data_IF_467477995408
#
_entry.id   IF_467477995408
#
_cell.length_a   1.000
_cell.length_b   1.000
_cell.length_c   1.000
_cell.angle_alpha   90.00
_cell.angle_beta   90.00
_cell.angle_gamma   90.00
#
_symmetry.space_group_name_H-M   'P 1'
#
loop_
_entity.id
_entity.type
_entity.pdbx_description
1 polymer ?
#
# COMPACT_ATOMS: atom_id res chain seq x y z
N UNK A 1 -34.62 22.72 -31.00
CA UNK A 1 -33.28 22.66 -31.51
C UNK A 1 -32.86 21.11 -30.85
N UNK A 2 -32.49 20.42 -31.30
CA UNK A 2 -32.48 19.08 -30.66
C UNK A 2 -31.17 18.69 -30.91
N UNK A 3 -30.74 18.15 -29.36
CA UNK A 3 -29.48 17.79 -29.62
C UNK A 3 -29.82 15.76 -29.15
N UNK A 4 -29.65 15.09 -30.11
CA UNK A 4 -29.61 13.73 -29.89
C UNK A 4 -27.94 13.50 -30.27
N UNK A 5 -27.74 12.02 -29.34
CA UNK A 5 -26.71 11.17 -29.85
C UNK A 5 -25.06 11.45 -29.66
N UNK A 6 -24.54 10.86 -28.20
CA UNK A 6 -23.09 10.53 -28.42
C UNK A 6 -23.14 8.90 -27.35
N UNK A 7 -23.69 8.10 -27.49
CA UNK A 7 -23.61 6.85 -27.34
C UNK A 7 -22.70 5.95 -28.79
N UNK A 8 -22.05 5.60 -28.50
CA UNK A 8 -20.87 4.97 -29.73
C UNK A 8 -19.67 4.51 -29.73
N UNK A 9 -19.03 3.98 -28.84
CA UNK A 9 -17.94 3.03 -28.96
C UNK A 9 -17.49 1.85 -29.13
N UNK A 10 -17.68 1.20 -30.12
CA UNK A 10 -18.19 -0.08 -29.98
C UNK A 10 -16.61 -1.05 -30.23
N UNK A 11 -16.58 -2.28 -30.51
CA UNK A 11 -15.58 -2.92 -29.78
C UNK A 11 -14.11 -2.99 -30.92
N UNK A 12 -13.39 -3.39 -30.59
CA UNK A 12 -11.79 -3.37 -31.17
C UNK A 12 -10.62 -4.10 -30.16
N UNK A 13 -10.95 -5.56 -29.52
CA UNK A 13 -9.98 -5.99 -29.60
C UNK A 13 -9.06 -6.98 -30.72
N UNK A 14 -8.17 -6.66 -31.01
CA UNK A 14 -7.08 -7.61 -32.01
C UNK A 14 -6.71 -8.19 -31.62
N UNK A 15 -6.20 -9.59 -32.08
CA UNK A 15 -5.77 -10.81 -31.83
C UNK A 15 -3.90 -10.37 -31.49
N UNK A 16 -3.37 -11.09 -30.58
CA UNK A 16 -1.95 -10.96 -30.43
C UNK A 16 -1.44 -11.39 -32.18
N UNK A 17 -0.29 -10.61 -32.17
CA UNK A 17 0.98 -10.60 -33.84
C UNK A 17 1.62 -11.85 -33.45
N UNK A 18 2.47 -12.37 -33.91
CA UNK A 18 2.97 -13.59 -33.94
C UNK A 18 4.16 -12.86 -33.41
N UNK A 19 4.95 -14.46 -32.78
CA UNK A 19 6.59 -13.86 -32.12
C UNK A 19 7.67 -14.01 -33.22
N UNK A 20 8.11 -12.72 -33.28
CA UNK A 20 9.10 -12.69 -33.54
C UNK A 20 10.59 -12.97 -32.63
N UNK A 21 10.85 -14.49 -33.03
CA UNK A 21 12.30 -14.85 -32.23
C UNK A 21 13.43 -14.30 -33.27
N UNK A 22 14.16 -13.87 -32.55
CA UNK A 22 15.56 -13.42 -33.16
C UNK A 22 16.35 -14.52 -33.51
N UNK A 23 17.00 -15.02 -34.39
CA UNK A 23 17.63 -16.48 -34.56
C UNK A 23 19.13 -15.26 -33.73
N UNK A 24 19.52 -16.03 -32.45
CA UNK A 24 20.98 -15.21 -32.24
C UNK A 24 21.98 -16.12 -32.93
N UNK A 25 22.75 -15.56 -33.47
CA UNK A 25 23.96 -15.96 -34.29
C UNK A 25 25.36 -16.63 -32.79
N UNK A 26 24.94 -17.30 -33.06
CA UNK A 26 26.47 -17.74 -32.16
C UNK A 26 27.38 -17.28 -32.36
N UNK A 27 28.19 -16.26 -32.01
CA UNK A 27 29.33 -15.91 -32.32
C UNK A 27 30.55 -16.64 -31.69
N UNK A 28 31.24 -17.75 -32.12
CA UNK A 28 32.08 -18.03 -31.48
C UNK A 28 33.07 -17.62 -30.51
N UNK A 29 33.38 -17.44 -29.27
CA UNK A 29 34.53 -16.76 -28.84
C UNK A 29 35.89 -17.05 -29.40
N UNK A 30 36.76 -16.06 -29.36
CA UNK A 30 37.98 -15.93 -29.92
C UNK A 30 38.62 -17.09 -28.64
N UNK A 31 39.68 -17.93 -29.49
CA UNK A 31 39.97 -18.76 -27.99
C UNK A 31 41.40 -17.56 -27.04
N UNK A 32 40.57 -17.60 -26.27
CA UNK A 32 41.39 -17.26 -25.20
C UNK A 32 42.75 -17.47 -24.76
N UNK A 33 43.80 -16.23 -25.08
CA UNK A 33 45.00 -16.74 -25.17
C UNK A 33 45.72 -17.47 -23.32
N UNK A 34 46.09 -18.52 -23.33
CA UNK A 34 46.78 -19.17 -22.57
C UNK A 34 47.44 -18.34 -21.64
N UNK A 35 47.16 -18.00 -19.87
CA UNK A 35 47.81 -17.26 -19.16
C UNK A 35 49.25 -17.85 -19.14
N UNK A 36 49.98 -17.17 -19.39
CA UNK A 36 51.49 -17.14 -18.95
C UNK A 36 51.89 -17.61 -17.60
N UNK A 37 52.64 -18.78 -17.47
CA UNK A 37 53.13 -19.78 -16.56
C UNK A 37 53.62 -18.41 -15.28
N UNK A 38 54.59 -17.09 -15.70
CA UNK A 38 55.24 -16.48 -15.35
C UNK A 38 54.85 -15.16 -14.76
N UNK A 39 53.61 -15.01 -15.38
CA UNK A 39 53.08 -13.70 -14.97
C UNK A 39 52.98 -13.13 -13.06
N UNK A 40 53.47 -12.38 -12.78
CA UNK A 40 53.39 -11.77 -11.57
C UNK A 40 51.96 -11.69 -11.03
N UNK A 41 51.58 -12.35 -9.76
CA UNK A 41 50.29 -12.09 -9.05
C UNK A 41 50.13 -10.86 -9.51
N UNK A 42 49.04 -10.72 -10.40
CA UNK A 42 48.56 -9.69 -10.38
C UNK A 42 47.42 -9.27 -9.10
N UNK A 43 48.04 -8.12 -7.78
CA UNK A 43 47.07 -7.65 -7.18
C UNK A 43 45.99 -7.37 -6.90
N UNK A 44 45.34 -8.60 -6.49
CA UNK A 44 44.00 -8.53 -7.01
C UNK A 44 43.30 -6.79 -6.55
N UNK A 45 42.33 -6.25 -7.15
CA UNK A 45 41.67 -4.70 -7.05
C UNK A 45 41.66 -4.84 -5.47
N UNK A 46 42.02 -4.08 -5.43
CA UNK A 46 42.77 -3.25 -3.55
C UNK A 46 40.92 -3.20 -3.19
N UNK A 47 40.98 -4.37 -2.13
CA UNK A 47 39.56 -4.12 -1.19
C UNK A 47 40.09 -2.80 -0.55
N UNK A 48 40.16 -1.48 -0.74
CA UNK A 48 40.16 -0.60 0.49
C UNK A 48 39.82 -0.35 1.63
N UNK A 49 40.83 -1.17 2.33
CA UNK A 49 40.01 -1.79 3.80
C UNK A 49 39.64 -0.91 4.68
N UNK A 50 40.72 0.22 4.90
CA UNK A 50 40.35 1.65 5.44
C UNK A 50 38.98 2.68 5.30
N UNK A 51 38.58 2.23 4.13
CA UNK A 51 37.13 2.93 3.93
C UNK A 51 36.07 2.75 5.33
N UNK A 52 35.15 3.83 5.72
CA UNK A 52 34.46 3.87 6.75
C UNK A 52 33.19 2.98 6.78
N UNK A 53 32.97 3.19 5.09
CA UNK A 53 31.66 2.94 4.34
C UNK A 53 31.86 1.50 3.18
N UNK A 54 33.34 0.98 3.12
CA UNK A 54 33.09 -0.12 2.71
C UNK A 54 32.16 -1.24 2.66
N UNK A 55 31.57 -1.52 3.08
CA UNK A 55 30.04 -2.45 3.82
C UNK A 55 28.88 -1.74 3.69
N UNK A 56 28.47 0.03 3.45
CA UNK A 56 27.63 0.45 3.60
C UNK A 56 27.06 0.53 1.76
N UNK A 57 26.36 -0.36 2.10
CA UNK A 57 25.57 -0.49 0.60
C UNK A 57 24.46 0.67 0.48
N UNK A 58 24.68 1.11 -0.51
CA UNK A 58 22.84 1.85 -1.02
C UNK A 58 21.75 1.03 -1.42
N UNK A 59 21.28 1.09 -0.32
CA UNK A 59 19.57 0.36 -0.55
C UNK A 59 18.90 0.71 -1.34
N UNK A 60 18.09 0.32 -2.69
CA UNK A 60 17.05 0.76 -2.76
C UNK A 60 15.61 0.55 -2.81
N UNK A 61 14.61 0.84 -3.18
CA UNK A 61 13.69 0.49 -3.22
C UNK A 61 13.23 -0.90 -3.58
N UNK A 62 12.68 -1.83 -3.08
CA UNK A 62 12.81 -3.19 -3.12
C UNK A 62 14.13 -4.05 -2.94
N UNK A 63 15.15 -3.51 -1.94
CA UNK A 63 16.09 -4.66 -1.36
C UNK A 63 15.58 -5.49 -1.03
N UNK A 64 15.00 -5.91 0.00
CA UNK A 64 14.25 -6.94 0.99
C UNK A 64 13.15 -7.70 -0.72
N UNK A 65 14.10 -8.86 -0.24
CA UNK A 65 14.05 -9.91 -1.58
C UNK A 65 13.97 -10.92 -0.54
N UNK A 66 13.18 -12.07 -1.28
CA UNK A 66 13.10 -13.86 -1.08
C UNK A 66 13.42 -13.82 0.35
N UNK A 67 14.29 -14.82 1.15
CA UNK A 67 14.32 -15.13 2.59
C UNK A 67 14.25 -13.65 3.27
N UNK A 68 15.30 -12.56 2.82
CA UNK A 68 15.37 -11.48 3.86
C UNK A 68 13.32 -10.65 3.59
N UNK A 69 12.71 -10.66 2.51
CA UNK A 69 11.34 -10.12 2.49
C UNK A 69 10.38 -11.48 3.13
N UNK A 70 11.14 -12.68 3.52
CA UNK A 70 9.72 -13.69 4.35
C UNK A 70 10.18 -13.24 5.81
N UNK A 71 11.77 -12.69 6.33
CA UNK A 71 11.98 -12.54 7.07
C UNK A 71 11.41 -11.03 7.52
N UNK A 72 11.00 -10.21 7.14
CA UNK A 72 10.19 -8.95 7.27
C UNK A 72 8.95 -9.07 7.75
N UNK A 73 8.18 -9.91 6.30
CA UNK A 73 7.12 -9.98 6.64
C UNK A 73 6.24 -10.57 8.05
N UNK A 74 7.63 -11.30 8.48
CA UNK A 74 6.85 -12.59 9.64
C UNK A 74 6.88 -11.17 10.73
N UNK A 75 7.57 -9.94 10.96
CA UNK A 75 7.84 -8.84 12.06
C UNK A 75 6.74 -7.92 11.83
N UNK A 76 5.97 -7.89 11.04
CA UNK A 76 5.46 -6.39 10.51
C UNK A 76 3.91 -6.71 11.09
N UNK A 77 3.53 -7.40 11.46
CA UNK A 77 2.23 -7.46 12.46
C UNK A 77 2.85 -6.78 13.94
N UNK A 78 3.27 -7.20 14.39
CA UNK A 78 4.04 -6.65 15.79
C UNK A 78 5.09 -5.38 15.51
N UNK A 79 5.13 -4.85 14.78
CA UNK A 79 5.47 -3.62 14.26
C UNK A 79 4.32 -2.56 14.09
N UNK A 80 3.24 -2.77 13.77
CA UNK A 80 2.23 -2.58 13.61
C UNK A 80 1.46 -1.94 15.15
N UNK A 81 1.50 -3.32 15.97
CA UNK A 81 1.07 -3.29 17.49
C UNK A 81 1.81 -1.95 18.23
N UNK A 82 3.46 -1.69 17.85
CA UNK A 82 4.42 -0.99 18.55
C UNK A 82 4.44 0.34 17.90
N UNK A 83 3.94 0.43 16.78
CA UNK A 83 3.07 1.91 16.45
C UNK A 83 1.83 2.49 17.38
N UNK A 84 1.31 1.52 17.36
CA UNK A 84 -0.09 1.66 18.21
C UNK A 84 0.50 2.17 19.60
N UNK A 85 1.44 1.80 20.47
CA UNK A 85 1.94 2.35 21.26
C UNK A 85 2.35 3.22 21.74
N UNK A 86 3.24 3.71 20.30
CA UNK A 86 3.70 4.84 20.63
C UNK A 86 5.03 4.78 19.63
N UNK A 87 6.05 5.80 19.43
CA UNK A 87 7.09 5.96 18.36
C UNK A 87 8.63 5.30 19.33
N UNK A 88 8.62 5.77 20.04
CA UNK A 88 9.59 5.14 21.07
C UNK A 88 9.55 3.47 21.12
N UNK A 89 8.31 3.01 20.61
CA UNK A 89 8.25 1.51 21.21
C UNK A 89 8.77 0.56 19.74
N UNK A 90 7.75 1.48 18.79
CA UNK A 90 8.20 1.11 17.30
C UNK A 90 9.97 1.20 16.89
N UNK A 91 10.76 2.23 17.57
CA UNK A 91 12.15 2.39 17.39
C UNK A 91 13.03 1.49 17.89
N UNK A 92 12.37 1.00 19.46
CA UNK A 92 12.93 -0.18 20.41
C UNK A 92 12.56 -1.63 19.37
N UNK A 93 11.84 -1.98 19.06
CA UNK A 93 11.41 -2.99 18.38
C UNK A 93 12.10 -2.73 17.14
N UNK A 94 12.40 -1.76 16.45
CA UNK A 94 13.17 -2.24 14.89
C UNK A 94 14.64 -2.10 15.46
N UNK A 95 15.23 -2.11 16.64
CA UNK A 95 16.21 -2.23 17.00
C UNK A 95 16.19 -3.85 17.46
N UNK A 96 15.34 -4.76 17.33
CA UNK A 96 15.33 -6.34 18.18
C UNK A 96 15.91 -6.91 16.44
N UNK A 97 14.50 -6.16 15.67
CA UNK A 97 14.45 -6.55 14.25
C UNK A 97 15.70 -6.60 13.62
N UNK A 98 16.47 -5.95 13.84
CA UNK A 98 17.80 -5.49 13.20
C UNK A 98 19.46 -6.66 13.97
N UNK A 99 18.94 -6.42 15.27
CA UNK A 99 19.57 -7.86 15.78
C UNK A 99 19.37 -9.16 15.63
N UNK A 100 17.83 -9.45 15.10
CA UNK A 100 17.62 -10.61 14.81
C UNK A 100 17.95 -10.85 13.56
N UNK A 101 18.18 -9.83 12.43
CA UNK A 101 18.83 -9.66 11.07
C UNK A 101 20.13 -10.17 11.15
N UNK A 102 20.98 -8.96 11.93
CA UNK A 102 22.40 -10.08 12.29
C UNK A 102 22.49 -11.31 12.38
N UNK A 103 22.35 -12.20 13.19
CA UNK A 103 21.75 -13.46 13.63
C UNK A 103 21.42 -14.08 12.71
N UNK A 104 21.10 -13.69 11.48
CA UNK A 104 21.30 -14.79 9.97
C UNK A 104 22.10 -14.16 9.22
N UNK A 105 22.08 -12.74 9.26
CA UNK A 105 22.68 -12.51 7.59
C UNK A 105 23.97 -11.87 8.65
N UNK A 106 25.13 -12.52 8.24
CA UNK A 106 26.35 -11.87 8.42
C UNK A 106 26.66 -10.37 7.87
N UNK A 107 27.20 -9.92 8.59
CA UNK A 107 27.52 -8.44 8.35
C UNK A 107 28.40 -7.44 7.68
N UNK A 108 29.19 -8.36 6.79
CA UNK A 108 30.13 -8.22 5.81
C UNK A 108 29.50 -9.08 4.12
N UNK A 109 28.71 -9.64 4.79
CA UNK A 109 27.59 -9.65 2.79
C UNK A 109 26.94 -8.92 2.89
N UNK A 110 26.63 -8.64 1.22
CA UNK A 110 26.00 -7.81 0.58
C UNK A 110 24.95 -8.37 1.15
N UNK A 111 23.49 -7.05 1.01
CA UNK A 111 22.22 -7.34 0.99
C UNK A 111 21.63 -8.10 -0.13
N UNK A 112 22.30 -8.28 -1.14
CA UNK A 112 21.91 -8.79 -2.14
C UNK A 112 22.26 -10.33 -2.09
N UNK A 113 23.05 -10.56 -1.53
CA UNK A 113 23.44 -11.82 -1.39
C UNK A 113 22.81 -13.18 -0.74
N UNK A 114 22.40 -14.10 -0.92
CA UNK A 114 21.62 -15.26 -0.35
C UNK A 114 22.54 -15.63 0.79
N UNK A 115 21.84 -15.28 1.78
CA UNK A 115 22.45 -16.67 3.15
C UNK A 115 22.85 -17.71 2.72
N UNK A 116 23.89 -18.25 2.67
CA UNK A 116 24.43 -19.80 2.72
C UNK A 116 23.53 -20.18 4.13
N UNK A 117 23.17 -21.17 3.92
CA UNK A 117 22.56 -21.91 5.32
C UNK A 117 23.96 -22.52 6.25
N UNK A 118 24.75 -22.64 5.37
CA UNK A 118 25.91 -23.48 5.60
C UNK A 118 27.40 -22.74 5.93
N UNK A 119 26.92 -21.79 6.23
CA UNK A 119 28.04 -20.29 6.17
C UNK A 119 28.44 -20.49 7.50
N UNK A 120 30.10 -21.26 7.82
CA UNK A 120 30.79 -21.34 9.13
C UNK A 120 30.64 -19.93 9.97
N UNK A 121 30.72 -18.65 9.25
CA UNK A 121 30.52 -17.67 9.72
C UNK A 121 29.70 -17.05 10.39
N UNK A 122 28.29 -18.04 10.33
CA UNK A 122 27.33 -17.15 11.51
C UNK A 122 27.39 -18.13 12.72
N UNK A 123 28.51 -18.70 13.30
CA UNK A 123 29.11 -18.87 14.72
C UNK A 123 29.43 -17.65 15.25
N UNK A 124 28.82 -17.06 16.01
CA UNK A 124 28.98 -15.83 16.86
C UNK A 124 30.22 -16.03 17.99
N UNK A 125 31.20 -16.47 17.68
CA UNK A 125 32.91 -16.34 18.04
C UNK A 125 33.20 -15.47 18.44
N UNK A 126 33.41 -14.86 19.71
CA UNK A 126 34.05 -13.44 19.93
C UNK A 126 35.38 -13.36 18.67
N UNK A 127 34.03 -12.42 17.34
CA UNK A 127 35.33 -11.41 17.04
C UNK A 127 35.78 -11.04 17.19
N UNK A 128 37.23 -10.84 17.74
CA UNK A 128 38.38 -9.67 17.80
C UNK A 128 38.61 -8.53 16.58
N UNK A 129 37.31 -7.67 16.39
CA UNK A 129 37.39 -7.02 15.33
C UNK A 129 38.47 -6.08 15.20
N UNK A 130 38.74 -5.38 14.06
CA UNK A 130 39.81 -4.51 14.23
C UNK A 130 39.07 -3.02 14.65
N UNK A 131 39.49 -2.11 14.64
CA UNK A 131 38.77 -1.01 15.37
C UNK A 131 38.34 0.06 13.94
N UNK A 132 38.97 -0.30 13.11
CA UNK A 132 37.92 0.05 11.75
C UNK A 132 37.22 -1.09 11.18
N UNK A 133 36.86 -2.18 11.61
CA UNK A 133 36.03 -3.03 11.60
C UNK A 133 34.81 -2.63 12.25
N UNK A 134 35.02 -2.34 13.35
CA UNK A 134 33.90 -2.32 14.33
C UNK A 134 33.66 -0.32 13.75
N UNK A 135 34.00 -0.21 13.44
CA UNK A 135 33.49 1.24 12.69
C UNK A 135 32.52 1.01 11.53
N UNK A 136 32.94 0.28 10.99
CA UNK A 136 31.93 -0.17 9.59
C UNK A 136 31.04 -1.19 10.26
N UNK A 137 30.95 -2.17 10.61
CA UNK A 137 29.93 -2.72 11.20
C UNK A 137 28.72 -1.41 11.88
N UNK A 138 29.20 -0.74 12.63
CA UNK A 138 28.70 0.07 13.50
C UNK A 138 27.67 1.10 11.92
N UNK A 139 28.65 1.12 11.02
CA UNK A 139 27.95 2.38 9.95
C UNK A 139 26.57 1.00 9.59
N UNK A 140 27.03 -0.50 8.92
CA UNK A 140 26.09 -1.03 8.52
C UNK A 140 24.95 -1.07 9.25
N UNK A 141 25.14 -1.32 10.96
CA UNK A 141 23.86 -1.63 11.43
C UNK A 141 23.40 -0.27 11.42
N UNK A 142 23.24 0.97 11.23
CA UNK A 142 22.73 2.11 10.95
C UNK A 142 22.23 2.27 10.16
N UNK A 143 22.20 1.96 8.76
CA UNK A 143 22.12 1.72 7.55
C UNK A 143 20.79 0.35 7.32
N UNK A 144 21.26 0.27 7.63
CA UNK A 144 20.39 -1.44 7.87
C UNK A 144 18.94 -1.01 8.80
N UNK A 145 19.19 -0.38 10.31
CA UNK A 145 18.25 -0.02 10.62
C UNK A 145 17.46 1.17 9.97
N UNK A 146 17.82 1.89 9.56
CA UNK A 146 17.01 3.11 8.76
C UNK A 146 16.83 2.70 7.47
N UNK A 147 16.77 1.60 6.97
CA UNK A 147 15.95 0.58 5.73
C UNK A 147 15.12 -0.36 6.03
N UNK A 148 15.38 -0.84 7.37
CA UNK A 148 14.53 -1.89 7.89
C UNK A 148 12.86 -0.94 8.65
N UNK A 149 13.39 0.15 9.07
CA UNK A 149 12.50 1.05 9.43
C UNK A 149 11.72 1.46 8.42
N UNK A 150 11.96 2.10 7.07
CA UNK A 150 11.46 2.80 6.14
C UNK A 150 10.68 1.51 5.33
N UNK A 151 10.93 0.51 5.65
CA UNK A 151 10.53 -0.70 4.90
C UNK A 151 9.02 -0.92 5.90
N UNK A 152 9.22 -1.05 6.71
CA UNK A 152 8.41 -1.17 7.88
C UNK A 152 7.25 -0.36 7.78
N UNK A 153 7.65 0.95 7.51
CA UNK A 153 7.15 2.00 7.84
C UNK A 153 6.09 2.02 5.95
N UNK A 154 6.94 1.72 5.01
CA UNK A 154 5.90 2.06 4.14
C UNK A 154 5.11 0.57 3.81
N UNK A 155 5.22 -0.74 4.18
CA UNK A 155 4.24 -1.68 4.03
C UNK A 155 2.81 -1.77 5.25
N UNK A 156 3.30 -0.67 7.04
CA UNK A 156 2.34 -0.56 7.04
C UNK A 156 1.41 0.65 6.98
N UNK A 157 1.78 1.47 6.01
CA UNK A 157 0.77 2.90 5.81
C UNK A 157 0.76 1.88 4.11
N UNK A 158 1.00 1.24 3.50
CA UNK A 158 0.77 0.88 2.12
C UNK A 158 -0.86 -0.17 2.23
N UNK A 159 -0.81 -1.13 3.52
CA UNK A 159 -1.92 -1.89 4.17
C UNK A 159 -3.37 -0.64 3.95
N UNK A 160 -3.01 0.43 4.81
CA UNK A 160 -4.26 0.94 5.22
C UNK A 160 -4.61 1.84 3.99
N UNK A 161 -3.94 1.62 2.70
CA UNK A 161 -4.11 2.99 1.36
C UNK A 161 -5.45 1.56 0.68
N UNK A 162 -4.67 0.53 0.59
CA UNK A 162 -5.73 -0.87 0.46
C UNK A 162 -6.93 -1.14 1.26
N UNK A 163 -6.86 -0.83 2.35
CA UNK A 163 -7.99 -1.02 3.13
C UNK A 163 -9.26 0.28 2.72
N UNK A 164 -8.76 1.33 2.90
CA UNK A 164 -9.39 2.81 2.59
C UNK A 164 -9.82 2.38 1.54
N UNK A 165 -9.20 1.96 0.01
CA UNK A 165 -10.13 2.14 -0.98
C UNK A 165 -10.64 0.70 -1.19
N UNK A 166 -10.46 -0.28 -0.47
CA UNK A 166 -12.01 -1.21 -0.66
C UNK A 166 -12.66 -0.89 0.79
N UNK A 167 -12.83 0.32 1.22
CA UNK A 167 -13.56 0.68 2.10
C UNK A 167 -14.52 1.79 1.16
N UNK A 168 -13.83 2.43 0.65
CA UNK A 168 -14.82 3.57 -0.42
C UNK A 168 -15.15 2.46 -1.46
N UNK A 169 -14.76 1.23 -2.27
CA UNK A 169 -15.30 0.76 -3.33
C UNK A 169 -16.24 0.16 -2.81
N UNK A 170 -16.74 -0.23 -1.52
CA UNK A 170 -17.72 -0.76 -0.84
C UNK A 170 -18.85 -0.12 -0.40
N UNK A 171 -18.24 1.61 -0.16
CA UNK A 171 -19.31 2.42 0.04
C UNK A 171 -19.82 3.20 -1.41
N UNK A 172 -18.97 3.02 -2.51
CA UNK A 172 -19.87 2.84 -3.85
C UNK A 172 -20.70 2.00 -4.04
N UNK A 173 -20.24 0.93 -3.52
CA UNK A 173 -21.34 -0.14 -4.06
C UNK A 173 -22.79 0.23 -3.21
N UNK A 174 -22.54 0.72 -1.96
CA UNK A 174 -23.78 0.57 -0.90
C UNK A 174 -24.66 2.36 -1.74
N UNK A 175 -23.71 3.17 -1.91
CA UNK A 175 -24.36 4.25 -2.63
C UNK A 175 -25.15 4.04 -3.88
N UNK A 176 -24.40 2.59 -4.71
CA UNK A 176 -25.64 2.74 -5.97
C UNK A 176 -26.24 1.86 -5.50
N UNK A 177 -26.45 1.14 -4.62
CA UNK A 177 -27.72 0.23 -3.98
C UNK A 177 -28.98 0.75 -2.87
N UNK A 178 -28.71 1.93 -2.78
CA UNK A 178 -29.29 2.25 -0.75
C UNK A 178 -28.83 3.82 -1.10
N UNK A 179 -28.79 4.88 -1.93
CA UNK A 179 -29.14 5.90 -1.43
C UNK A 179 -30.62 5.80 -1.39
N UNK A 180 -31.19 6.36 -0.36
CA UNK A 180 -32.93 5.76 -0.07
C UNK A 180 -33.33 7.19 -0.90
N UNK A 181 -33.88 6.73 -2.09
CA UNK A 181 -34.44 7.46 -3.29
C UNK A 181 -34.89 8.91 -2.77
N UNK A 182 -35.80 8.87 -1.51
CA UNK A 182 -36.62 9.33 -0.64
C UNK A 182 -35.91 10.74 0.07
N UNK A 183 -34.40 10.60 -0.17
CA UNK A 183 -33.39 11.80 0.51
C UNK A 183 -33.36 12.79 -1.16
N UNK A 184 -33.83 12.36 -2.42
CA UNK A 184 -33.89 13.17 -3.22
C UNK A 184 -35.19 13.59 -3.49
N UNK A 185 -35.72 14.63 -3.31
CA UNK A 185 -37.11 15.00 -3.10
C UNK A 185 -37.49 15.55 -4.70
N UNK A 186 -38.56 15.08 -5.12
CA UNK A 186 -39.22 15.57 -6.27
C UNK A 186 -39.92 17.16 -5.88
N UNK A 187 -39.76 17.50 -4.71
CA UNK A 187 -40.03 18.65 -4.56
C UNK A 187 -39.15 19.51 -3.74
N UNK A 188 -37.80 19.16 -3.99
CA UNK A 188 -36.53 20.18 -3.77
C UNK A 188 -36.52 21.28 -4.78
N UNK A 189 -37.45 21.78 -5.84
CA UNK A 189 -37.38 22.25 -6.50
C UNK A 189 -37.03 23.37 -7.02
N UNK A 190 -36.86 24.39 -6.05
CA UNK A 190 -36.66 26.23 -6.02
C UNK A 190 -35.65 26.08 -5.08
N UNK A 191 -35.64 26.29 -4.09
CA UNK A 191 -34.28 26.59 -2.79
C UNK A 191 -33.16 26.35 -3.16
N UNK A 192 -33.21 24.56 -3.83
CA UNK A 192 -31.64 23.99 -3.53
C UNK A 192 -31.22 24.46 -5.34
N UNK A 193 -31.89 25.08 -5.91
CA UNK A 193 -31.44 25.26 -7.80
C UNK A 193 -30.98 26.60 -7.10
N UNK A 194 -31.07 26.86 -6.39
CA UNK A 194 -29.99 28.57 -6.17
C UNK A 194 -29.05 28.11 -5.19
N UNK A 195 -28.75 27.10 -5.04
CA UNK A 195 -27.51 26.78 -3.85
C UNK A 195 -26.21 26.96 -4.73
N UNK A 196 -25.97 26.84 -5.97
CA UNK A 196 -25.13 27.32 -6.73
C UNK A 196 -24.81 28.75 -7.01
N UNK A 197 -25.83 29.29 -6.96
CA UNK A 197 -25.56 30.99 -6.78
C UNK A 197 -25.20 31.71 -5.46
N UNK A 198 -26.12 30.66 -4.57
CA UNK A 198 -25.20 31.46 -2.63
C UNK A 198 -24.16 31.31 -2.74
N UNK A 199 -23.47 29.93 -3.23
CA UNK A 199 -22.16 29.36 -2.97
C UNK A 199 -21.26 30.07 -3.60
N UNK A 200 -21.72 30.70 -4.36
CA UNK A 200 -20.86 31.39 -5.42
C UNK A 200 -20.71 32.84 -4.89
N UNK A 201 -21.64 33.45 -4.28
CA UNK A 201 -22.02 34.52 -3.74
C UNK A 201 -21.18 34.72 -2.39
N UNK A 202 -20.84 33.61 -1.40
CA UNK A 202 -20.53 33.12 -0.27
C UNK A 202 -18.45 33.30 -0.92
N UNK A 203 -18.39 33.11 -2.01
CA UNK A 203 -16.93 33.11 -2.13
C UNK A 203 -15.99 31.61 -1.26
N UNK A 204 -16.84 30.18 -1.19
CA UNK A 204 -15.92 29.53 -0.61
C UNK A 204 -15.83 28.62 -1.02
N UNK A 205 -14.13 28.18 -1.25
CA UNK A 205 -13.49 27.24 -1.90
C UNK A 205 -14.48 25.76 -2.03
N UNK A 206 -14.18 24.85 -3.13
CA UNK A 206 -15.06 24.06 -3.44
C UNK A 206 -15.04 22.75 -2.30
N UNK A 207 -13.86 22.56 -1.72
CA UNK A 207 -13.68 21.43 -1.03
C UNK A 207 -14.84 21.52 0.11
N UNK A 208 -15.56 22.65 0.69
CA UNK A 208 -16.65 23.31 1.43
C UNK A 208 -17.79 23.12 1.14
N UNK A 209 -18.25 22.76 -0.25
CA UNK A 209 -19.61 22.49 -0.52
C UNK A 209 -20.63 21.77 -0.13
N UNK A 210 -19.92 20.59 -0.10
CA UNK A 210 -20.33 19.72 0.62
C UNK A 210 -21.20 20.14 2.20
N UNK A 211 -20.64 20.64 3.02
CA UNK A 211 -20.72 21.55 4.40
C UNK A 211 -21.62 22.66 4.12
N UNK A 212 -21.80 23.15 3.36
CA UNK A 212 -22.76 24.65 2.83
C UNK A 212 -23.93 24.05 2.26
N UNK A 213 -24.27 22.44 1.32
CA UNK A 213 -24.91 22.06 1.12
C UNK A 213 -25.68 21.55 2.50
N UNK A 214 -25.06 20.83 3.06
CA UNK A 214 -25.81 20.33 4.82
C UNK A 214 -26.18 21.53 5.09
N UNK A 215 -25.70 22.80 5.81
CA UNK A 215 -26.16 24.29 6.34
C UNK A 215 -27.40 24.53 5.66
N UNK A 216 -27.78 24.92 4.36
CA UNK A 216 -28.86 25.58 3.74
C UNK A 216 -29.65 23.95 4.15
N UNK A 217 -29.76 22.86 3.27
CA UNK A 217 -30.64 21.50 3.61
C UNK A 217 -31.15 21.74 5.32
N UNK A 218 -30.57 22.01 6.45
CA UNK A 218 -30.64 22.12 7.78
C UNK A 218 -31.91 23.11 7.75
N UNK A 219 -31.76 24.78 7.21
CA UNK A 219 -32.04 25.53 7.38
C UNK A 219 -33.89 25.81 6.47
N UNK A 220 -33.28 25.07 5.64
CA UNK A 220 -35.16 24.43 5.03
C UNK A 220 -36.24 23.41 5.99
N UNK A 221 -34.63 22.02 6.42
CA UNK A 221 -35.59 21.57 7.05
C UNK A 221 -35.96 22.41 8.52
N UNK A 222 -35.86 23.29 9.03
CA UNK A 222 -36.11 24.21 10.14
C UNK A 222 -37.33 25.29 9.90
N UNK A 223 -37.49 25.29 8.42
CA UNK A 223 -38.88 26.34 7.73
C UNK A 223 -40.03 25.18 8.03
N UNK A 224 -40.10 24.14 7.62
CA UNK A 224 -40.96 23.06 7.52
C UNK A 224 -42.06 22.97 8.65
N UNK A 225 -43.04 23.00 8.27
CA UNK A 225 -44.11 22.73 10.03
C UNK A 225 -43.58 21.29 10.74
N UNK A 226 -44.05 21.83 11.84
CA UNK A 226 -43.97 20.62 13.07
C UNK A 226 -44.23 19.09 12.55
N UNK A 227 -45.29 19.33 12.00
CA UNK A 227 -46.08 17.68 11.13
C UNK A 227 -45.36 17.31 10.12
N UNK A 228 -44.78 18.43 9.66
CA UNK A 228 -44.29 17.78 7.63
C UNK A 228 -42.40 16.99 8.81
N UNK A 229 -41.93 17.94 9.91
CA UNK A 229 -40.93 17.30 10.60
C UNK A 229 -41.20 16.12 11.30
N UNK A 230 -41.74 15.91 11.73
CA UNK A 230 -42.39 14.75 12.55
C UNK A 230 -42.60 13.46 11.40
N UNK A 231 -43.37 13.89 10.40
CA UNK A 231 -43.35 12.19 9.45
C UNK A 231 -42.26 12.24 8.36
N UNK A 232 -41.64 13.31 8.52
CA UNK A 232 -39.90 12.46 7.92
C UNK A 232 -38.80 11.77 9.05
N UNK A 233 -38.98 12.60 10.05
CA UNK A 233 -38.03 11.90 11.16
C UNK A 233 -38.86 10.26 11.17
N UNK A 234 -40.28 9.82 11.02
CA UNK A 234 -40.73 9.03 11.30
C UNK A 234 -40.56 7.99 10.16
N UNK A 235 -40.70 8.42 9.12
CA UNK A 235 -40.29 7.39 7.73
C UNK A 235 -38.34 7.87 7.60
N UNK A 236 -37.65 8.08 8.21
CA UNK A 236 -36.09 8.31 8.22
C UNK A 236 -35.87 6.91 9.51
N UNK A 237 -36.27 6.76 10.40
CA UNK A 237 -36.62 5.48 11.83
C UNK A 237 -37.77 4.49 10.88
N UNK A 238 -38.63 4.50 10.35
CA UNK A 238 -38.88 3.22 9.43
C UNK A 238 -37.89 2.80 8.39
N UNK A 239 -37.62 3.55 7.86
CA UNK A 239 -36.41 3.10 6.80
C UNK A 239 -35.28 2.22 7.27
N UNK A 240 -34.78 3.26 8.65
CA UNK A 240 -33.70 2.50 8.97
C UNK A 240 -33.72 1.36 10.09
N UNK A 241 -34.99 1.54 10.44
CA UNK A 241 -35.41 -0.07 10.86
C UNK A 241 -35.23 -1.03 9.74
N UNK A 242 -36.11 -0.56 8.67
CA UNK A 242 -36.09 -1.72 7.63
C UNK A 242 -34.35 -2.12 7.11
N UNK A 243 -33.78 -1.10 6.84
CA UNK A 243 -32.24 -1.38 5.95
C UNK A 243 -31.49 -2.48 7.54
N UNK A 244 -31.91 -2.27 8.91
CA UNK A 244 -31.04 -2.61 9.43
C UNK A 244 -31.58 -4.19 9.41
N UNK A 245 -32.96 -4.24 9.44
CA UNK A 245 -33.94 -5.82 9.39
C UNK A 245 -33.33 -6.71 7.84
N UNK A 246 -33.28 -5.87 7.09
CA UNK A 246 -32.58 -6.21 5.51
C UNK A 246 -31.52 -6.82 5.86
N UNK A 247 -30.38 -6.31 6.34
CA UNK A 247 -28.73 -6.09 6.40
C UNK A 247 -28.50 -7.81 7.25
N UNK A 248 -29.67 -7.79 8.43
CA UNK A 248 -29.70 -8.84 9.74
C UNK A 248 -30.28 -10.21 8.87
N UNK A 249 -31.28 -10.26 7.71
CA UNK A 249 -31.84 -11.24 6.99
C UNK A 249 -30.54 -11.84 5.85
N UNK A 250 -29.93 -10.73 5.53
CA UNK A 250 -28.35 -11.34 4.66
C UNK A 250 -27.72 -12.05 5.35
N UNK A 251 -27.72 -11.40 6.52
CA UNK A 251 -26.83 -12.34 7.48
C UNK A 251 -27.22 -13.67 8.46
N UNK A 252 -28.37 -13.93 8.15
CA UNK A 252 -28.86 -15.01 8.46
C UNK A 252 -29.41 -16.03 7.31
N UNK A 253 -29.20 -15.32 5.92
CA UNK A 253 -29.71 -16.37 4.89
C UNK A 253 -28.49 -17.03 5.29
N UNK A 254 -28.78 -18.28 4.80
CA UNK A 254 -27.93 -19.54 4.67
C UNK A 254 -27.20 -19.15 3.07
N UNK A 255 -25.53 -19.42 2.91
CA UNK A 255 -24.98 -19.17 1.67
C UNK A 255 -25.40 -19.92 0.69
N UNK A 256 -25.59 -19.09 -0.12
CA UNK A 256 -26.42 -19.78 -1.74
C UNK A 256 -25.84 -20.83 -2.24
N UNK A 257 -26.61 -21.72 -2.34
CA UNK A 257 -26.10 -23.63 -2.55
C UNK A 257 -25.99 -23.67 -3.61
N UNK A 258 -26.79 -22.81 -4.78
CA UNK A 258 -26.46 -22.45 -6.20
C UNK A 258 -25.22 -22.23 -6.96
N UNK A 259 -24.80 -23.52 -7.83
CA UNK A 259 -23.40 -23.51 -8.53
C UNK A 259 -23.15 -21.87 -9.31
N UNK A 260 -24.14 -21.17 -9.77
CA UNK A 260 -23.99 -20.21 -10.64
C UNK A 260 -23.45 -19.00 -9.78
N UNK A 261 -24.22 -18.93 -8.26
CA UNK A 261 -23.08 -17.87 -7.49
C UNK A 261 -22.30 -17.93 -7.39
N UNK A 262 -21.70 -18.84 -7.51
CA UNK A 262 -20.19 -19.08 -7.07
C UNK A 262 -19.17 -19.01 -7.87
N UNK A 263 -20.08 -18.65 -9.15
CA UNK A 263 -18.69 -18.74 -10.35
C UNK A 263 -18.34 -16.92 -10.88
N UNK A 264 -19.14 -16.48 -9.64
CA UNK A 264 -18.68 -14.45 -10.15
C UNK A 264 -17.34 -13.68 -9.65
#
# INVERSE_FOLDING_TARGET
MTILDCLGISQGWSDPVPDNTPVVTLSNPLPTPLPDPDAPPTPAPGTNSDDPNAYVEKLFRSWAKNSCLAFLNNHLSTYRECINQGKSQANDYVHEVVKDYFKRYHWKLKVSDKPSENDPSQTESDESLSPVELKQKSQKIIAMQKAIKSWLDYCAKSSKKLLRAQWQAREQQMDSASQPTFWRPTKQTEDLASTPVMWRSAGLPSKKMAAFRDKITRKCFKKLLKEEQTDWKDKAQAEGKAAVQEWKDQLEAAPSTSPIDRQA
#
